data_IF_995147070433
#
_entry.id   IF_995147070433
#
_cell.length_a   1.000
_cell.length_b   1.000
_cell.length_c   1.000
_cell.angle_alpha   90.00
_cell.angle_beta   90.00
_cell.angle_gamma   90.00
#
_symmetry.space_group_name_H-M   'P 1'
#
loop_
_entity.id
_entity.type
_entity.pdbx_description
1 polymer ?
#
# COMPACT_ATOMS: atom_id res chain seq x y z
N UNK A 1 5.27 10.39 9.87
CA UNK A 1 6.27 9.04 9.06
C UNK A 1 7.47 10.41 9.04
N UNK A 2 8.54 9.90 8.86
CA UNK A 2 9.69 10.66 8.71
C UNK A 2 10.13 11.18 7.19
N UNK A 3 9.42 10.16 6.61
CA UNK A 3 9.77 10.43 4.78
C UNK A 3 8.49 10.60 4.22
N UNK A 4 8.19 10.69 2.86
CA UNK A 4 7.14 10.54 1.55
C UNK A 4 6.69 9.34 1.67
N UNK A 5 5.97 8.19 1.94
CA UNK A 5 6.20 6.78 2.92
C UNK A 5 5.90 5.92 1.92
N UNK A 6 6.18 5.87 0.11
CA UNK A 6 5.99 4.81 -0.44
C UNK A 6 6.88 4.49 -1.43
N UNK A 7 7.88 3.77 -1.77
CA UNK A 7 8.25 3.33 -3.30
C UNK A 7 7.49 2.80 -4.00
N UNK A 8 6.31 2.40 -3.75
CA UNK A 8 5.25 1.42 -4.50
C UNK A 8 4.05 2.25 -3.87
N UNK A 9 3.43 3.71 -4.26
CA UNK A 9 2.26 4.11 -4.18
C UNK A 9 1.41 4.02 -4.88
N UNK A 10 0.51 2.63 -4.06
CA UNK A 10 -1.30 2.50 -4.86
C UNK A 10 -2.11 3.05 -3.59
N UNK A 11 -2.02 3.22 -2.98
CA UNK A 11 -2.84 3.39 -1.68
C UNK A 11 -4.20 3.91 -2.15
N UNK A 12 -4.10 5.28 -3.12
CA UNK A 12 -5.45 5.96 -3.40
C UNK A 12 -6.18 5.08 -4.07
N UNK A 13 -5.84 4.09 -5.03
CA UNK A 13 -6.52 3.49 -5.66
C UNK A 13 -7.36 2.30 -5.29
N UNK A 14 -6.68 1.77 -3.77
CA UNK A 14 -6.75 0.50 -3.13
C UNK A 14 -8.04 1.44 -2.09
N UNK A 15 -7.95 2.59 -1.51
CA UNK A 15 -8.81 3.12 -0.08
C UNK A 15 -9.11 4.25 -0.62
N UNK A 16 -8.97 4.60 -1.79
CA UNK A 16 -9.45 6.44 -2.06
C UNK A 16 -8.72 7.33 -1.42
N UNK A 17 -8.66 8.11 -2.47
CA UNK A 17 -7.33 9.24 -1.82
C UNK A 17 -7.68 10.04 -0.14
N UNK A 18 -9.18 9.95 0.01
CA UNK A 18 -9.08 10.63 1.56
C UNK A 18 -8.78 9.45 2.75
N UNK A 19 -8.83 8.69 2.28
CA UNK A 19 -8.64 7.61 3.43
C UNK A 19 -6.86 7.18 2.98
N UNK A 20 -6.51 7.43 1.67
CA UNK A 20 -4.75 7.16 1.54
C UNK A 20 -4.22 8.03 2.35
N UNK A 21 -4.71 9.87 2.32
CA UNK A 21 -4.37 10.77 2.77
C UNK A 21 -4.10 10.37 4.40
N UNK A 22 -4.90 10.21 5.05
CA UNK A 22 -5.50 10.35 6.16
C UNK A 22 -4.63 8.57 7.22
N UNK A 23 -4.59 7.60 6.55
CA UNK A 23 -3.52 6.28 6.94
C UNK A 23 -2.11 7.43 6.75
N UNK A 24 -1.75 7.83 5.74
CA UNK A 24 -0.26 8.22 5.37
C UNK A 24 0.72 9.24 6.51
N UNK A 25 -0.82 10.11 6.84
CA UNK A 25 -0.37 11.37 7.24
C UNK A 25 -0.13 10.91 8.95
N UNK A 26 -1.25 10.01 9.41
CA UNK A 26 -1.15 9.78 10.74
C UNK A 26 -0.13 8.76 10.87
N UNK A 27 0.18 8.11 9.97
CA UNK A 27 0.96 6.31 10.08
C UNK A 27 0.09 5.37 11.04
N UNK A 28 -1.09 5.62 11.28
CA UNK A 28 -1.99 4.41 12.33
C UNK A 28 -2.05 3.36 11.18
N UNK A 29 -2.30 2.61 12.20
CA UNK A 29 -2.09 1.35 12.36
C UNK A 29 -3.56 0.69 11.21
N UNK A 30 -4.23 -0.20 10.27
CA UNK A 30 -5.30 -0.36 9.81
C UNK A 30 -5.60 -1.67 10.31
N UNK A 31 -6.56 -2.21 10.78
CA UNK A 31 -7.41 -3.33 11.31
C UNK A 31 -7.75 -3.79 9.88
N UNK A 32 -7.79 -5.37 9.87
CA UNK A 32 -8.21 -6.06 9.32
C UNK A 32 -9.32 -5.98 8.43
N UNK A 33 -10.52 -5.53 10.06
CA UNK A 33 -12.18 -5.43 9.33
C UNK A 33 -11.59 -3.95 8.85
N UNK A 34 -11.35 -3.16 8.79
CA UNK A 34 -11.27 -1.81 8.24
C UNK A 34 -10.46 -1.98 6.92
N UNK A 35 -9.36 -2.51 6.44
CA UNK A 35 -9.07 -3.06 5.39
C UNK A 35 -10.18 -3.76 4.54
N UNK A 36 -10.94 -4.79 5.27
CA UNK A 36 -12.30 -5.49 4.37
C UNK A 36 -13.05 -4.08 3.88
N UNK A 37 -13.58 -3.18 4.96
CA UNK A 37 -14.78 -2.43 4.73
C UNK A 37 -14.12 -1.30 3.67
N UNK A 38 -13.00 -0.91 3.51
CA UNK A 38 -12.27 0.02 2.36
C UNK A 38 -11.92 -0.58 1.19
N UNK A 39 -12.62 -2.15 1.40
CA UNK A 39 -11.86 -2.67 -0.26
C UNK A 39 -9.99 -3.21 -0.40
N UNK A 40 -9.62 -3.04 0.01
CA UNK A 40 -7.94 -2.80 0.53
C UNK A 40 -7.77 -4.68 0.42
N UNK A 41 -8.89 -4.82 1.13
CA UNK A 41 -8.41 -6.47 1.35
C UNK A 41 -9.70 -7.44 0.95
N UNK A 42 -9.45 -8.87 0.32
CA UNK A 42 -10.85 -9.13 -0.38
C UNK A 42 -11.65 -10.24 -0.06
N UNK A 43 -10.66 -10.30 1.38
CA UNK A 43 -11.23 -11.22 2.70
C UNK A 43 -10.64 -11.02 3.79
N UNK A 44 -11.12 -11.78 4.99
CA UNK A 44 -10.69 -11.40 6.26
C UNK A 44 -10.98 -12.98 6.97
N UNK A 45 -10.25 -13.77 7.11
CA UNK A 45 -10.64 -15.34 8.04
C UNK A 45 -9.65 -15.07 9.19
N UNK A 46 -10.37 -16.16 9.73
CA UNK A 46 -9.55 -16.90 11.64
C UNK A 46 -7.57 -16.79 10.65
N UNK A 47 -6.77 -16.80 11.41
CA UNK A 47 -5.69 -16.72 11.23
C UNK A 47 -5.39 -18.55 10.86
N UNK A 48 -5.79 -19.18 11.71
CA UNK A 48 -5.67 -20.93 11.30
C UNK A 48 -6.03 -21.12 10.12
N UNK A 49 -7.17 -20.23 9.67
CA UNK A 49 -8.00 -20.46 8.13
C UNK A 49 -7.40 -20.10 7.14
N UNK A 50 -6.16 -18.93 7.58
CA UNK A 50 -5.94 -18.37 6.54
C UNK A 50 -5.23 -18.71 5.25
N UNK A 51 -4.30 -20.43 5.59
CA UNK A 51 -3.67 -21.13 4.70
C UNK A 51 -4.42 -22.05 4.20
N UNK A 52 -5.27 -22.40 4.43
CA UNK A 52 -6.33 -23.32 4.02
C UNK A 52 -6.96 -22.85 2.96
N UNK A 53 -7.33 -21.19 3.56
CA UNK A 53 -8.68 -20.49 2.23
C UNK A 53 -7.82 -19.93 1.31
N UNK A 54 -6.37 -19.56 1.55
CA UNK A 54 -5.77 -18.93 0.22
C UNK A 54 -5.75 -20.21 -0.52
N UNK A 55 -4.99 -20.97 0.09
CA UNK A 55 -4.95 -22.36 -1.23
C UNK A 55 -6.18 -22.84 -1.77
N UNK A 56 -7.60 -23.08 -1.43
CA UNK A 56 -8.57 -23.42 -2.06
C UNK A 56 -8.77 -21.92 -2.91
N UNK A 57 -8.41 -21.39 -2.83
CA UNK A 57 -8.36 -19.42 -3.79
C UNK A 57 -7.41 -20.18 -4.98
N UNK A 58 -6.48 -20.52 -4.36
CA UNK A 58 -5.19 -20.51 -5.79
C UNK A 58 -5.45 -21.47 -6.37
N UNK A 59 -5.95 -22.69 -6.04
CA UNK A 59 -6.65 -23.52 -6.31
C UNK A 59 -7.61 -23.62 -7.51
N UNK A 60 -8.67 -22.95 -6.82
CA UNK A 60 -9.77 -22.52 -7.96
C UNK A 60 -8.74 -21.64 -9.08
N UNK A 61 -8.13 -20.73 -8.93
CA UNK A 61 -7.87 -19.80 -10.29
C UNK A 61 -7.26 -20.93 -10.75
N UNK A 62 -5.96 -21.66 -10.74
CA UNK A 62 -5.39 -22.57 -11.08
C UNK A 62 -5.81 -23.30 -11.73
N UNK A 63 -7.23 -23.88 -11.84
CA UNK A 63 -8.16 -24.62 -12.35
C UNK A 63 -8.36 -23.78 -13.91
N UNK A 64 -8.30 -22.87 -14.13
CA UNK A 64 -8.97 -22.01 -15.21
C UNK A 64 -8.28 -21.56 -16.42
N UNK A 65 -8.57 -21.61 -17.74
CA UNK A 65 -7.19 -21.58 -18.41
C UNK A 65 -6.57 -20.38 -18.48
N UNK A 66 -4.83 -20.84 -18.11
CA UNK A 66 -4.00 -20.27 -18.11
C UNK A 66 -3.96 -18.80 -19.22
N UNK A 67 -4.12 -18.85 -20.43
CA UNK A 67 -3.90 -18.06 -21.48
C UNK A 67 -5.33 -17.04 -20.98
N UNK A 68 -6.30 -16.90 -20.49
CA UNK A 68 -7.74 -16.10 -19.76
C UNK A 68 -7.28 -15.87 -18.96
N UNK A 69 -6.55 -16.25 -17.86
CA UNK A 69 -5.95 -15.34 -16.73
C UNK A 69 -4.94 -15.02 -17.34
N UNK A 70 -3.43 -14.40 -18.02
CA UNK A 70 -3.52 -14.00 -18.59
C UNK A 70 -3.51 -12.95 -19.29
N UNK A 71 -4.65 -13.04 -20.23
CA UNK A 71 -4.95 -11.57 -20.54
C UNK A 71 -5.84 -11.02 -19.66
N UNK A 72 -7.20 -11.67 -19.01
CA UNK A 72 -7.31 -11.07 -17.69
C UNK A 72 -6.37 -10.10 -16.87
N UNK A 73 -5.24 -10.58 -16.02
CA UNK A 73 -4.83 -9.77 -15.68
C UNK A 73 -3.96 -8.56 -16.29
N UNK A 74 -3.54 -8.53 -17.58
CA UNK A 74 -2.98 -7.81 -18.60
C UNK A 74 -4.12 -6.62 -18.54
N UNK A 75 -5.46 -6.56 -19.00
CA UNK A 75 -6.20 -6.07 -19.05
C UNK A 75 -6.72 -5.27 -17.90
N UNK A 76 -6.36 -5.85 -16.58
CA UNK A 76 -7.02 -4.97 -15.28
C UNK A 76 -5.51 -4.12 -15.11
N UNK A 77 -4.21 -4.91 -15.33
CA UNK A 77 -3.45 -3.98 -14.67
C UNK A 77 -3.39 -2.57 -16.33
N UNK A 78 -3.39 -2.80 -17.32
CA UNK A 78 -3.90 -1.83 -18.22
C UNK A 78 -4.68 -0.56 -18.04
N UNK A 79 -6.03 -1.25 -17.35
CA UNK A 79 -6.94 -0.28 -16.64
C UNK A 79 -6.05 1.10 -15.48
N UNK A 80 -5.55 0.51 -14.54
CA UNK A 80 -4.88 0.96 -13.93
C UNK A 80 -3.64 1.97 -14.27
N UNK A 81 -3.38 1.62 -15.38
CA UNK A 81 -2.07 2.32 -15.62
C UNK A 81 -2.74 3.42 -16.71
N UNK A 82 -3.58 3.30 -17.34
CA UNK A 82 -4.39 4.49 -17.72
C UNK A 82 -5.15 5.25 -17.04
N UNK A 83 -5.22 5.05 -15.32
CA UNK A 83 -5.44 6.10 -14.71
C UNK A 83 -4.37 6.69 -13.85
N UNK A 84 -3.00 6.70 -14.53
CA UNK A 84 -2.19 6.81 -14.06
C UNK A 84 -1.06 6.38 -12.87
N UNK A 85 -1.61 5.13 -12.19
CA UNK A 85 -0.17 4.54 -11.78
C UNK A 85 0.95 4.59 -12.43
N UNK A 86 1.53 4.00 -13.96
CA UNK A 86 2.62 4.57 -13.31
C UNK A 86 3.30 5.89 -13.29
N UNK A 87 3.04 6.82 -13.72
CA UNK A 87 2.65 8.25 -13.82
C UNK A 87 2.85 8.81 -12.53
N UNK A 88 2.11 8.00 -10.89
CA UNK A 88 1.92 8.13 -9.49
C UNK A 88 3.26 7.79 -9.03
N UNK A 89 3.96 6.66 -9.38
CA UNK A 89 4.93 5.62 -8.70
C UNK A 89 5.68 6.79 -8.84
N UNK A 90 6.08 6.98 -10.41
CA UNK A 90 7.17 7.64 -10.66
C UNK A 90 7.43 9.19 -9.96
N UNK A 91 6.50 9.74 -9.69
CA UNK A 91 6.21 11.01 -9.15
C UNK A 91 6.28 10.95 -7.58
N UNK A 92 5.52 9.55 -6.76
CA UNK A 92 5.77 9.47 -5.20
C UNK A 92 7.64 8.93 -4.85
N UNK A 93 8.06 8.52 -6.14
CA UNK A 93 9.60 7.62 -5.99
C UNK A 93 10.20 9.21 -5.85
N UNK A 94 9.70 10.41 -6.79
CA UNK A 94 11.02 11.33 -6.78
C UNK A 94 10.18 12.72 -5.49
N UNK A 95 9.46 12.47 -5.26
CA UNK A 95 9.23 13.01 -3.93
C UNK A 95 9.54 12.62 -2.74
N UNK A 96 9.49 11.03 -2.55
CA UNK A 96 10.24 10.25 -1.52
C UNK A 96 11.51 10.54 -1.33
N UNK A 97 12.70 10.70 -2.85
CA UNK A 97 14.13 11.33 -2.80
C UNK A 97 13.65 12.51 -2.44
N UNK A 98 12.96 13.60 -2.32
CA UNK A 98 13.08 14.64 -2.57
C UNK A 98 13.14 15.02 -0.65
N UNK A 99 12.18 14.19 0.25
CA UNK A 99 12.32 13.86 1.56
C UNK A 99 13.42 13.55 2.07
N UNK A 100 14.33 12.46 1.21
CA UNK A 100 15.50 11.58 1.91
C UNK A 100 16.57 12.87 2.00
N UNK A 101 16.84 13.54 0.81
CA UNK A 101 17.37 14.96 0.37
C UNK A 101 16.97 16.13 1.28
N UNK A 102 16.08 16.17 1.44
CA UNK A 102 16.04 17.62 2.84
C UNK A 102 16.16 16.90 4.53
N UNK A 103 15.85 15.96 4.43
CA UNK A 103 16.39 15.62 5.81
C UNK A 103 17.71 15.27 5.73
N UNK A 104 18.69 15.10 4.70
CA UNK A 104 19.99 14.94 5.06
C UNK A 104 20.15 16.13 5.33
N UNK A 105 19.71 17.01 4.50
CA UNK A 105 20.57 18.31 4.69
C UNK A 105 20.11 19.37 5.81
N UNK A 106 19.06 18.55 6.48
CA UNK A 106 18.45 19.57 7.56
C UNK A 106 19.18 18.90 9.38
N UNK A 107 18.71 17.78 8.91
CA UNK A 107 19.00 16.31 10.11
C UNK A 107 20.34 15.60 10.14
N UNK A 108 21.42 16.22 9.08
CA UNK A 108 22.42 15.02 8.84
C UNK A 108 21.71 13.35 8.82
N UNK A 109 20.65 13.49 8.82
CA UNK A 109 20.13 11.88 8.26
C UNK A 109 19.04 11.60 7.42
N UNK A 110 19.21 10.22 7.07
CA UNK A 110 17.45 9.97 6.29
C UNK A 110 16.21 10.37 5.86
N UNK A 111 16.18 10.39 7.07
CA UNK A 111 14.38 10.16 8.40
C UNK A 111 14.25 11.46 8.93
N UNK A 112 13.24 12.58 9.34
CA UNK A 112 12.85 13.37 10.20
C UNK A 112 13.28 12.64 11.66
N UNK A 113 14.05 13.12 12.67
CA UNK A 113 13.86 12.66 14.01
C UNK A 113 12.99 12.82 14.85
N UNK A 114 11.47 13.43 14.16
CA UNK A 114 11.16 13.52 15.04
C UNK A 114 9.82 12.96 14.86
N UNK A 115 9.69 11.24 14.04
CA UNK A 115 9.16 10.33 13.95
C UNK A 115 9.58 9.56 15.02
N UNK A 116 10.76 8.96 15.55
CA UNK A 116 10.63 8.48 16.70
C UNK A 116 10.17 9.31 17.59
N UNK A 117 10.21 10.40 17.86
CA UNK A 117 9.26 11.03 19.44
C UNK A 117 7.71 10.38 19.46
N UNK A 118 7.07 10.94 18.17
CA UNK A 118 5.61 10.41 17.69
C UNK A 118 5.31 9.45 18.23
N UNK A 119 6.30 8.03 17.44
CA UNK A 119 5.49 6.80 17.89
C UNK A 119 6.13 6.20 19.67
N UNK A 120 6.82 7.06 20.08
CA UNK A 120 7.24 6.62 21.82
C UNK A 120 6.28 7.40 22.69
N UNK A 121 4.92 8.29 22.26
CA UNK A 121 3.82 8.46 22.67
C UNK A 121 2.58 8.16 22.57
N UNK A 122 2.13 7.71 21.59
CA UNK A 122 1.34 6.49 21.01
C UNK A 122 1.53 4.65 21.50
N UNK A 123 2.76 4.31 22.21
CA UNK A 123 2.50 3.18 22.73
C UNK A 123 1.98 3.53 24.45
N UNK A 124 1.05 4.22 24.98
CA UNK A 124 0.79 3.77 26.22
C UNK A 124 -0.57 3.85 26.75
#
# INVERSE_FOLDING_TARGET
MGVCGAEFFHHPWEVGIRQAKEMLYTSDAVTAADAFRLGMVNHVVALDELQPFTMALAEKIAARPLFALKMTKEAVNAAQDNQGRVQALGTSFALHQLCHSHNQQVYGMAIDPSFQMATATNRK
#
